data_IF_528465543967
#
_entry.id   IF_528465543967
#
_cell.length_a   1.000
_cell.length_b   1.000
_cell.length_c   1.000
_cell.angle_alpha   90.00
_cell.angle_beta   90.00
_cell.angle_gamma   90.00
#
_symmetry.space_group_name_H-M   'P 1'
#
loop_
_entity.id
_entity.type
_entity.pdbx_description
1 polymer ?
#
# COMPACT_ATOMS: atom_id res chain seq x y z
N UNK A 1 70.23 57.88 -25.85
CA UNK A 1 69.73 58.22 -24.39
C UNK A 1 68.49 57.35 -24.51
N UNK A 2 68.40 55.59 -24.41
CA UNK A 2 67.61 54.68 -24.10
C UNK A 2 66.71 55.24 -23.12
N UNK A 3 65.69 55.22 -22.89
CA UNK A 3 64.44 55.45 -21.70
C UNK A 3 64.03 53.85 -21.58
N UNK A 4 64.40 53.47 -20.61
CA UNK A 4 63.80 52.07 -19.80
C UNK A 4 62.60 52.44 -19.02
N UNK A 5 61.31 51.74 -20.20
CA UNK A 5 60.15 51.58 -19.66
C UNK A 5 60.20 50.66 -18.46
N UNK A 6 59.66 51.36 -17.23
CA UNK A 6 59.86 50.56 -15.73
C UNK A 6 58.38 49.70 -16.16
N UNK A 7 58.36 48.52 -16.54
CA UNK A 7 56.82 47.76 -16.58
C UNK A 7 56.40 47.46 -15.21
N UNK A 8 55.56 48.28 -13.97
CA UNK A 8 54.82 48.13 -12.79
C UNK A 8 54.15 46.79 -13.06
N UNK A 9 54.41 45.72 -12.67
CA UNK A 9 53.56 44.73 -12.78
C UNK A 9 52.60 44.99 -11.48
N UNK A 10 51.14 44.59 -11.54
CA UNK A 10 50.44 45.11 -10.68
C UNK A 10 50.32 43.84 -9.81
N UNK A 11 50.21 44.52 -8.15
CA UNK A 11 50.36 43.77 -7.23
C UNK A 11 49.34 42.82 -6.62
N UNK A 12 49.39 41.31 -7.22
CA UNK A 12 47.88 40.87 -6.98
C UNK A 12 47.61 40.88 -5.10
N UNK A 13 46.38 41.86 -5.17
CA UNK A 13 45.43 41.97 -4.03
C UNK A 13 45.09 40.42 -3.17
N UNK A 14 46.50 39.72 -2.54
CA UNK A 14 46.43 38.10 -1.98
C UNK A 14 44.90 37.90 -1.68
N UNK A 15 44.63 39.17 -0.16
CA UNK A 15 43.41 38.68 0.32
C UNK A 15 42.10 39.15 -0.50
N UNK A 16 42.33 39.83 -1.76
CA UNK A 16 40.89 39.74 -2.59
C UNK A 16 40.73 38.33 -3.57
N UNK A 17 42.27 38.10 -3.59
CA UNK A 17 42.48 35.98 -3.74
C UNK A 17 41.85 35.44 -3.39
N UNK A 18 41.75 35.35 -1.82
CA UNK A 18 41.29 34.12 -0.82
C UNK A 18 39.81 34.54 -0.58
N UNK A 19 39.50 35.71 -0.48
CA UNK A 19 38.37 36.06 -0.41
C UNK A 19 37.07 35.25 -1.82
N UNK A 20 37.52 35.40 -3.45
CA UNK A 20 37.38 34.98 -4.05
C UNK A 20 37.03 33.43 -4.14
N UNK A 21 38.53 32.84 -4.19
CA UNK A 21 38.60 31.02 -3.96
C UNK A 21 37.80 31.04 -3.02
N UNK A 22 37.84 31.37 -1.56
CA UNK A 22 36.34 30.81 -0.37
C UNK A 22 35.18 31.04 -1.13
N UNK A 23 34.15 32.16 -1.53
CA UNK A 23 33.27 32.38 -2.52
C UNK A 23 32.98 31.11 -3.41
N UNK A 24 34.17 31.03 -4.28
CA UNK A 24 33.76 29.92 -5.19
C UNK A 24 33.86 28.74 -4.94
N UNK A 25 34.78 28.22 -3.47
CA UNK A 25 34.55 26.97 -2.94
C UNK A 25 33.05 26.31 -2.46
N UNK A 26 32.28 27.83 -1.73
CA UNK A 26 31.11 27.68 -1.35
C UNK A 26 30.03 27.30 -2.29
N UNK A 27 29.95 28.01 -3.96
CA UNK A 27 28.99 27.84 -4.33
C UNK A 27 29.53 26.73 -4.93
N UNK A 28 30.44 26.23 -5.25
CA UNK A 28 30.92 24.93 -5.81
C UNK A 28 29.82 23.70 -4.79
N UNK A 29 30.43 23.86 -3.54
CA UNK A 29 29.76 23.32 -2.45
C UNK A 29 28.51 23.52 -2.57
N UNK A 30 28.03 24.14 -3.10
CA UNK A 30 25.91 24.25 -2.90
C UNK A 30 25.40 23.95 -3.99
N UNK A 31 26.24 23.87 -5.30
CA UNK A 31 25.94 23.41 -6.64
C UNK A 31 25.65 22.09 -6.79
N UNK A 32 26.89 21.68 -5.68
CA UNK A 32 27.27 20.13 -5.71
C UNK A 32 26.10 19.08 -5.10
N UNK A 33 25.50 19.92 -4.29
CA UNK A 33 24.69 19.86 -2.75
C UNK A 33 23.00 19.62 -3.86
N UNK A 34 22.68 20.43 -4.25
CA UNK A 34 21.63 20.76 -4.70
C UNK A 34 21.82 19.85 -6.06
N UNK A 35 22.51 19.24 -7.06
CA UNK A 35 23.08 18.27 -7.78
C UNK A 35 22.65 16.95 -7.20
N UNK A 36 23.53 16.47 -6.08
CA UNK A 36 23.17 15.02 -5.31
C UNK A 36 21.85 14.74 -4.93
N UNK A 37 20.80 15.93 -4.57
CA UNK A 37 19.68 16.35 -3.92
C UNK A 37 18.46 15.91 -5.24
N UNK A 38 19.07 16.78 -6.29
CA UNK A 38 18.47 16.37 -7.44
C UNK A 38 18.40 15.19 -8.39
N UNK A 39 19.59 14.13 -8.06
CA UNK A 39 19.93 13.17 -8.78
C UNK A 39 19.30 12.26 -7.74
N UNK A 40 19.03 12.42 -6.42
CA UNK A 40 18.40 11.24 -5.65
C UNK A 40 17.17 11.38 -5.63
N UNK A 41 16.23 12.33 -5.87
CA UNK A 41 15.09 12.65 -6.02
C UNK A 41 14.47 12.20 -7.58
N UNK A 42 15.70 11.91 -8.67
CA UNK A 42 15.56 11.52 -10.19
C UNK A 42 15.47 10.11 -10.25
N UNK A 43 16.63 9.53 -9.10
CA UNK A 43 16.75 7.73 -9.00
C UNK A 43 15.20 7.46 -8.37
N UNK A 44 14.66 8.02 -7.40
CA UNK A 44 13.42 7.85 -6.54
C UNK A 44 12.28 7.41 -7.58
N UNK A 45 12.28 9.00 -8.42
CA UNK A 45 11.16 9.15 -9.42
C UNK A 45 11.37 8.02 -10.47
N UNK A 46 12.54 7.59 -10.72
CA UNK A 46 12.39 6.61 -11.37
C UNK A 46 12.26 5.09 -11.33
N UNK A 47 12.53 4.73 -9.93
CA UNK A 47 12.13 3.46 -9.07
C UNK A 47 10.81 3.40 -8.96
N UNK A 48 10.33 4.87 -9.14
CA UNK A 48 8.90 4.58 -8.43
C UNK A 48 8.27 4.34 -9.91
N UNK A 49 8.40 4.63 -11.47
CA UNK A 49 8.17 4.75 -12.74
C UNK A 49 8.42 3.53 -13.15
N UNK A 50 9.50 2.62 -12.77
CA UNK A 50 9.67 1.55 -13.12
C UNK A 50 9.08 0.64 -12.08
N UNK A 51 8.59 0.52 -11.20
CA UNK A 51 7.50 -0.27 -10.59
C UNK A 51 6.22 -0.33 -10.96
N UNK A 52 6.17 1.19 -11.21
CA UNK A 52 4.37 1.13 -12.00
C UNK A 52 4.66 0.46 -13.24
N UNK A 53 5.59 0.95 -14.12
CA UNK A 53 5.88 -0.64 -15.36
C UNK A 53 5.31 -1.76 -15.26
N UNK A 54 6.64 -2.23 -13.82
CA UNK A 54 6.69 -3.39 -13.67
C UNK A 54 5.40 -4.11 -13.25
N UNK A 55 4.42 -3.09 -12.40
CA UNK A 55 3.32 -3.60 -12.24
C UNK A 55 2.17 -3.31 -13.03
N UNK A 56 1.97 -2.74 -14.13
CA UNK A 56 1.26 -2.95 -15.18
C UNK A 56 1.34 -4.11 -15.99
N UNK A 57 2.32 -4.84 -16.26
CA UNK A 57 2.71 -5.90 -17.25
C UNK A 57 2.93 -6.94 -16.52
N UNK A 58 2.72 -6.90 -15.49
CA UNK A 58 2.67 -8.70 -14.95
C UNK A 58 1.44 -9.24 -14.84
N UNK A 59 1.04 -10.75 -15.22
CA UNK A 59 -0.23 -11.34 -14.39
C UNK A 59 0.38 -11.83 -13.34
N UNK A 60 -0.90 -11.59 -12.30
CA UNK A 60 -0.29 -11.08 -10.80
C UNK A 60 0.21 -12.36 -9.98
N UNK A 61 -0.03 -13.29 -10.67
CA UNK A 61 0.48 -14.91 -9.63
C UNK A 61 1.53 -15.38 -10.44
N UNK A 62 1.95 -15.31 -11.11
CA UNK A 62 3.46 -15.79 -12.01
C UNK A 62 4.36 -15.81 -10.73
N UNK A 63 4.84 -14.19 -10.30
CA UNK A 63 5.34 -14.24 -9.14
C UNK A 63 5.19 -14.50 -7.67
N UNK A 64 4.55 -14.98 -7.09
CA UNK A 64 4.07 -15.53 -5.96
C UNK A 64 4.64 -17.11 -5.84
N UNK A 65 4.21 -17.92 -6.84
CA UNK A 65 4.23 -19.34 -6.92
C UNK A 65 5.79 -19.64 -7.51
N UNK A 66 6.75 -19.09 -8.08
CA UNK A 66 8.04 -19.62 -8.16
C UNK A 66 9.28 -19.63 -6.92
N UNK A 67 8.80 -18.78 -5.54
CA UNK A 67 9.89 -18.89 -4.43
C UNK A 67 9.26 -19.37 -3.37
N UNK A 68 9.54 -20.25 -3.07
CA UNK A 68 9.40 -20.96 -1.97
C UNK A 68 10.12 -20.40 -0.28
N UNK A 69 11.20 -19.62 -0.64
CA UNK A 69 11.97 -18.74 -0.23
C UNK A 69 11.12 -17.50 0.47
N UNK A 70 10.50 -17.07 -0.77
CA UNK A 70 9.92 -15.57 -0.37
C UNK A 70 8.44 -15.94 0.37
N UNK A 71 7.78 -16.87 0.04
CA UNK A 71 6.66 -17.23 0.93
C UNK A 71 7.32 -17.45 2.54
N UNK A 72 8.25 -17.89 2.41
CA UNK A 72 8.38 -17.84 4.33
C UNK A 72 8.94 -16.51 5.02
N UNK A 73 8.41 -15.20 4.10
CA UNK A 73 8.76 -14.40 4.48
C UNK A 73 7.74 -13.23 4.97
N UNK A 74 6.52 -13.70 4.49
CA UNK A 74 5.30 -12.97 4.60
C UNK A 74 5.01 -12.08 5.73
N UNK A 75 5.00 -12.85 6.66
CA UNK A 75 5.07 -12.22 8.22
C UNK A 75 5.72 -11.30 8.58
N UNK A 76 7.30 -11.35 7.99
CA UNK A 76 8.15 -10.40 7.92
C UNK A 76 7.77 -8.92 7.16
N UNK A 77 7.53 -9.33 5.70
CA UNK A 77 7.55 -8.13 4.85
C UNK A 77 6.11 -7.78 5.29
N UNK A 78 4.95 -8.20 5.57
CA UNK A 78 3.62 -7.55 5.82
C UNK A 78 3.85 -6.32 7.19
N UNK A 79 4.69 -7.22 8.38
CA UNK A 79 4.69 -6.52 9.79
C UNK A 79 5.43 -4.98 8.91
N UNK A 80 6.35 -4.93 7.90
CA UNK A 80 7.20 -3.55 7.66
C UNK A 80 6.64 -2.77 6.42
N UNK A 81 5.15 -3.02 6.63
CA UNK A 81 4.22 -2.52 5.10
C UNK A 81 3.88 -0.91 5.46
N UNK A 82 4.15 -0.56 7.31
CA UNK A 82 3.78 1.15 7.29
C UNK A 82 5.28 1.61 7.22
N UNK A 83 6.18 1.20 7.28
CA UNK A 83 7.21 1.58 7.11
C UNK A 83 7.98 2.07 5.24
N UNK A 84 8.12 2.97 4.70
CA UNK A 84 8.54 3.37 3.73
C UNK A 84 9.79 4.44 3.86
N UNK A 85 10.26 4.61 2.65
CA UNK A 85 11.51 5.87 2.44
C UNK A 85 10.70 7.18 1.75
N UNK A 86 9.39 6.51 0.83
CA UNK A 86 8.45 7.42 0.43
C UNK A 86 6.92 7.34 0.47
N UNK A 87 6.63 7.87 -0.41
CA UNK A 87 4.63 8.10 -0.37
C UNK A 87 4.43 6.66 -0.72
N UNK A 88 3.78 5.91 -0.29
CA UNK A 88 2.88 4.82 -0.85
C UNK A 88 2.05 4.42 -0.60
N UNK A 89 0.46 4.17 -1.28
CA UNK A 89 -0.42 4.34 -0.53
C UNK A 89 -1.44 2.16 -1.04
N UNK A 90 -1.85 2.01 0.03
CA UNK A 90 -2.96 0.34 -0.32
C UNK A 90 -4.19 0.81 -0.46
N UNK A 91 -4.85 0.99 -1.02
CA UNK A 91 -6.37 0.52 -1.18
C UNK A 91 -6.89 -0.58 -0.56
N UNK A 92 -7.16 -0.48 0.59
CA UNK A 92 -7.97 -2.01 1.03
C UNK A 92 -9.71 -1.81 1.38
N UNK A 93 -10.03 -3.18 0.59
CA UNK A 93 -11.43 -3.07 0.94
C UNK A 93 -12.00 -4.42 1.42
N UNK A 94 -12.84 -4.18 2.87
CA UNK A 94 -13.73 -5.58 3.48
C UNK A 94 -14.81 -5.77 3.05
N UNK A 95 -14.99 -6.92 3.77
CA UNK A 95 -16.54 -7.63 3.67
C UNK A 95 -17.17 -7.93 2.57
N UNK A 96 -16.25 -7.70 1.58
CA UNK A 96 -16.90 -8.15 -0.24
C UNK A 96 -16.93 -9.40 -0.75
N UNK A 97 -17.18 -10.12 -1.44
CA UNK A 97 -17.58 -9.23 -2.85
C UNK A 97 -18.98 -8.77 -2.60
N UNK A 98 -19.53 -7.88 -3.23
CA UNK A 98 -21.08 -7.27 -3.48
C UNK A 98 -21.39 -7.01 -4.82
N UNK A 99 -22.47 -7.52 -5.48
CA UNK A 99 -22.65 -6.58 -6.68
C UNK A 99 -23.01 -5.12 -7.08
N UNK A 100 -22.98 -4.64 -5.82
CA UNK A 100 -23.60 -3.14 -6.03
C UNK A 100 -22.36 -2.16 -5.73
N UNK A 101 -21.37 -2.71 -4.99
CA UNK A 101 -20.20 -2.22 -4.65
C UNK A 101 -18.89 -2.56 -5.14
N UNK A 102 -18.72 -3.74 -5.36
CA UNK A 102 -17.31 -4.07 -5.42
C UNK A 102 -17.72 -3.61 -6.92
N UNK A 103 -18.52 -4.34 -7.71
CA UNK A 103 -17.99 -3.74 -9.58
C UNK A 103 -18.29 -2.87 -9.66
N UNK A 104 -19.06 -1.36 -9.36
CA UNK A 104 -18.46 -0.10 -9.13
C UNK A 104 -16.51 0.17 -8.80
N UNK A 105 -16.45 -0.27 -7.90
CA UNK A 105 -15.16 0.07 -7.85
C UNK A 105 -14.40 -0.80 -8.23
N UNK A 106 -14.54 -2.30 -8.83
CA UNK A 106 -13.23 -2.75 -10.31
C UNK A 106 -12.75 -1.49 -11.37
N UNK A 107 -14.71 -1.36 -11.57
CA UNK A 107 -14.47 -0.07 -12.92
C UNK A 107 -13.98 0.85 -12.60
N UNK A 108 -13.79 1.73 -11.40
CA UNK A 108 -13.41 2.75 -11.06
C UNK A 108 -11.66 2.64 -10.83
N UNK A 109 -11.43 1.21 -10.40
CA UNK A 109 -9.67 1.62 -10.15
C UNK A 109 -9.13 0.64 -11.71
N UNK A 110 -9.87 -0.21 -12.45
CA UNK A 110 -9.24 0.17 -13.82
C UNK A 110 -9.18 1.19 -14.79
N UNK A 111 -10.12 1.88 -14.44
CA UNK A 111 -10.33 3.51 -15.03
C UNK A 111 -9.03 4.13 -14.85
N UNK A 112 -8.83 4.38 -13.40
CA UNK A 112 -7.48 4.79 -13.25
C UNK A 112 -6.25 4.56 -13.18
N UNK A 113 -6.14 3.11 -13.42
CA UNK A 113 -5.09 1.54 -13.40
C UNK A 113 -4.34 2.01 -11.85
N UNK A 114 -5.39 1.64 -11.29
CA UNK A 114 -4.88 1.35 -9.76
C UNK A 114 -4.93 0.39 -9.04
N UNK A 115 -4.10 -0.75 -8.45
CA UNK A 115 -4.28 -1.84 -8.00
C UNK A 115 -4.74 -1.90 -6.24
N UNK A 116 -5.35 -2.55 -6.04
CA UNK A 116 -6.18 -2.55 -4.51
C UNK A 116 -6.12 -3.85 -3.90
N UNK A 117 -5.95 -4.09 -2.70
CA UNK A 117 -6.42 -5.25 -2.04
C UNK A 117 -7.80 -5.52 -1.59
N UNK A 118 -8.54 -6.80 -1.68
CA UNK A 118 -9.80 -6.83 -1.15
C UNK A 118 -9.84 -7.92 -0.26
N UNK A 119 -9.70 -7.49 0.88
CA UNK A 119 -10.18 -8.93 1.95
C UNK A 119 -11.84 -8.93 2.09
N UNK A 120 -12.12 -10.42 1.25
CA UNK A 120 -12.92 -10.91 1.22
C UNK A 120 -13.71 -11.96 2.33
N UNK A 121 -14.88 -11.83 2.57
CA UNK A 121 -15.35 -13.14 3.37
C UNK A 121 -15.54 -14.04 2.25
N UNK A 122 -15.41 -15.51 3.06
CA UNK A 122 -15.64 -16.69 2.41
C UNK A 122 -16.96 -17.09 1.82
N UNK A 123 -17.94 -16.76 2.80
CA UNK A 123 -19.55 -17.05 2.02
C UNK A 123 -19.37 -16.30 0.85
N UNK A 124 -19.32 -14.63 1.05
CA UNK A 124 -19.29 -13.85 -0.14
C UNK A 124 -18.69 -14.28 -1.45
N UNK A 125 -17.33 -15.25 -1.16
CA UNK A 125 -16.62 -15.66 -2.47
C UNK A 125 -17.46 -16.72 -3.21
N UNK A 126 -17.89 -17.24 -2.12
CA UNK A 126 -18.77 -18.14 -2.24
C UNK A 126 -20.31 -17.44 -3.09
N UNK A 127 -20.53 -17.13 -2.91
CA UNK A 127 -21.59 -16.79 -3.33
C UNK A 127 -21.90 -15.54 -4.76
N UNK A 128 -20.95 -14.84 -5.11
CA UNK A 128 -20.64 -14.04 -6.02
C UNK A 128 -18.66 -14.15 -6.22
N UNK A 129 -18.56 -15.76 -6.98
CA UNK A 129 -17.14 -16.07 -7.67
C UNK A 129 -16.67 -15.05 -8.70
N UNK A 130 -17.84 -15.27 -9.38
CA UNK A 130 -17.14 -14.01 -10.77
C UNK A 130 -16.53 -13.02 -10.44
N UNK A 131 -17.01 -12.18 -9.27
CA UNK A 131 -16.22 -11.28 -8.77
C UNK A 131 -15.22 -11.13 -8.36
N UNK A 132 -15.25 -12.48 -7.74
CA UNK A 132 -13.51 -12.58 -6.88
C UNK A 132 -12.66 -12.74 -8.12
N UNK A 133 -12.93 -13.37 -9.11
CA UNK A 133 -12.51 -13.87 -10.66
C UNK A 133 -11.90 -12.85 -11.30
N UNK A 134 -12.55 -12.25 -11.22
CA UNK A 134 -12.15 -10.45 -12.25
C UNK A 134 -11.21 -10.13 -11.06
N UNK A 135 -11.64 -9.40 -9.76
CA UNK A 135 -10.53 -8.86 -9.10
C UNK A 135 -9.70 -9.14 -9.56
N UNK A 136 -9.03 -10.82 -8.99
CA UNK A 136 -8.10 -11.53 -9.18
C UNK A 136 -7.05 -11.21 -10.60
N UNK A 137 -8.43 -11.79 -12.07
CA UNK A 137 -7.46 -11.23 -13.07
C UNK A 137 -7.63 -9.56 -12.93
N UNK A 138 -7.80 -8.86 -13.07
CA UNK A 138 -7.40 -7.31 -13.03
C UNK A 138 -6.74 -7.08 -12.38
N UNK A 139 -6.01 -7.90 -11.51
CA UNK A 139 -4.18 -8.04 -10.76
C UNK A 139 -4.74 -7.20 -9.51
N UNK A 140 -5.49 -7.52 -8.80
CA UNK A 140 -5.64 -6.25 -7.09
C UNK A 140 -5.90 -8.12 -6.83
N UNK A 141 -5.38 -7.43 -5.03
CA UNK A 141 -5.04 -9.03 -4.35
C UNK A 141 -6.20 -9.16 -3.72
N UNK A 142 -6.47 -10.79 -3.63
CA UNK A 142 -7.39 -10.84 -2.86
C UNK A 142 -7.10 -11.54 -1.58
N UNK A 143 -7.13 -10.97 -0.42
CA UNK A 143 -6.86 -11.44 1.01
C UNK A 143 -8.04 -11.74 1.79
N UNK A 144 -8.00 -12.77 3.13
CA UNK A 144 -8.86 -13.44 4.13
C UNK A 144 -9.20 -12.24 4.93
N UNK A 145 -10.56 -12.04 5.04
CA UNK A 145 -11.63 -11.15 5.96
C UNK A 145 -12.55 -12.47 6.60
N UNK A 146 -12.15 -13.83 7.12
CA UNK A 146 -12.96 -14.53 7.64
C UNK A 146 -13.98 -15.29 6.76
N UNK A 147 -15.39 -16.08 7.23
CA UNK A 147 -15.69 -16.98 6.94
C UNK A 147 -17.16 -16.40 6.87
N UNK A 148 -17.41 -16.15 7.78
CA UNK A 148 -18.80 -15.97 8.59
C UNK A 148 -18.66 -14.33 8.77
N UNK A 149 -18.06 -13.56 9.18
CA UNK A 149 -17.75 -12.57 10.13
C UNK A 149 -18.79 -12.31 11.11
N UNK A 150 -19.02 -13.48 11.80
CA UNK A 150 -20.06 -13.63 12.96
C UNK A 150 -18.95 -13.57 14.37
N UNK A 151 -18.62 -12.22 14.78
CA UNK A 151 -17.54 -12.44 15.95
C UNK A 151 -17.59 -12.90 16.79
N UNK A 152 -18.57 -13.97 17.39
CA UNK A 152 -19.03 -15.05 18.29
C UNK A 152 -18.57 -16.57 17.88
N UNK A 153 -18.67 -16.39 16.55
CA UNK A 153 -18.15 -17.91 16.09
C UNK A 153 -16.02 -17.72 15.93
N UNK A 154 -15.63 -16.75 14.83
CA UNK A 154 -14.87 -16.24 14.59
C UNK A 154 -13.97 -16.07 15.94
N UNK A 155 -14.38 -15.57 17.14
CA UNK A 155 -13.42 -15.00 18.39
C UNK A 155 -14.07 -16.78 19.41
N UNK A 156 -14.38 -17.41 18.97
CA UNK A 156 -14.85 -18.43 20.20
C UNK A 156 -13.41 -18.79 20.57
N UNK A 157 -12.31 -19.28 20.13
CA UNK A 157 -10.93 -19.75 20.11
C UNK A 157 -10.10 -19.22 18.90
N UNK A 158 -8.70 -18.87 19.61
CA UNK A 158 -7.24 -18.60 18.57
C UNK A 158 -8.15 -19.96 17.18
N UNK A 159 -8.23 -21.32 17.56
CA UNK A 159 -8.16 -22.27 16.38
C UNK A 159 -9.45 -21.87 15.50
N UNK A 160 -10.68 -21.84 16.18
CA UNK A 160 -11.77 -20.63 14.95
C UNK A 160 -11.44 -19.48 13.77
N UNK A 161 -10.19 -18.92 14.73
CA UNK A 161 -9.50 -18.01 13.12
C UNK A 161 -9.52 -18.36 12.40
N UNK A 162 -8.03 -19.62 12.66
CA UNK A 162 -7.53 -20.27 11.96
C UNK A 162 -8.53 -21.19 10.79
N UNK A 163 -9.84 -21.75 11.57
CA UNK A 163 -10.74 -22.69 10.93
C UNK A 163 -11.30 -21.66 10.23
N UNK A 164 -11.87 -20.37 10.35
CA UNK A 164 -12.49 -19.34 9.74
C UNK A 164 -11.94 -19.44 8.26
N UNK A 165 -10.09 -19.02 8.87
CA UNK A 165 -9.17 -18.22 7.33
C UNK A 165 -8.96 -19.57 6.68
N UNK A 166 -9.01 -20.88 6.87
CA UNK A 166 -8.68 -22.01 6.13
C UNK A 166 -10.08 -22.30 5.27
N UNK A 167 -11.58 -21.99 5.89
CA UNK A 167 -12.97 -22.21 5.07
C UNK A 167 -12.34 -20.94 3.97
N UNK A 168 -12.31 -20.01 4.12
CA UNK A 168 -12.35 -18.88 3.11
C UNK A 168 -11.14 -19.03 2.17
N UNK A 169 -9.88 -19.34 2.50
CA UNK A 169 -8.98 -20.00 1.35
C UNK A 169 -9.32 -21.16 0.71
N UNK A 170 -10.41 -21.79 0.89
CA UNK A 170 -10.93 -22.54 -0.39
C UNK A 170 -12.13 -21.93 -1.07
N UNK A 171 -12.67 -21.50 -0.45
CA UNK A 171 -13.61 -20.34 -1.12
C UNK A 171 -13.28 -19.39 -2.40
N UNK A 172 -12.56 -18.58 -1.69
CA UNK A 172 -11.03 -17.88 -2.51
C UNK A 172 -10.64 -18.60 -3.73
N UNK A 173 -9.93 -20.25 -3.31
CA UNK A 173 -9.49 -20.59 -4.64
C UNK A 173 -9.56 -21.49 -5.65
N UNK A 174 -11.35 -21.66 -5.02
CA UNK A 174 -12.71 -22.38 -5.69
C UNK A 174 -13.20 -21.22 -6.94
N UNK A 175 -13.42 -19.80 -6.32
CA UNK A 175 -13.47 -18.71 -6.63
C UNK A 175 -12.85 -18.06 -7.84
N UNK A 176 -11.27 -18.01 -8.08
CA UNK A 176 -10.19 -17.68 -8.67
C UNK A 176 -10.54 -19.29 -9.88
N UNK A 177 -10.18 -20.64 -9.42
CA UNK A 177 -10.25 -21.38 -10.22
C UNK A 177 -8.40 -21.88 -10.23
N UNK A 178 -7.85 -21.64 -8.88
CA UNK A 178 -6.52 -21.79 -9.07
C UNK A 178 -6.38 -22.61 -7.87
N UNK A 179 -6.19 -23.69 -7.62
CA UNK A 179 -6.07 -24.46 -6.26
C UNK A 179 -4.71 -24.14 -5.57
N UNK A 180 -3.94 -23.50 -6.23
CA UNK A 180 -2.50 -22.91 -5.64
C UNK A 180 -2.27 -21.59 -5.17
N UNK A 181 -3.54 -21.06 -5.69
CA UNK A 181 -3.43 -19.78 -4.73
C UNK A 181 -3.87 -20.03 -3.25
N UNK A 182 -2.39 -18.87 -2.60
CA UNK A 182 -3.09 -18.54 -0.79
C UNK A 182 -2.88 -17.53 -0.68
N UNK A 183 -3.89 -16.76 -0.49
CA UNK A 183 -3.73 -15.33 0.18
C UNK A 183 -2.86 -15.18 1.43
N UNK A 184 -2.59 -15.71 2.38
CA UNK A 184 -1.46 -15.81 3.34
C UNK A 184 -1.47 -14.27 4.01
N UNK A 185 -2.40 -13.41 3.43
CA UNK A 185 -2.57 -12.07 4.33
C UNK A 185 -4.28 -12.24 5.13
N UNK A 186 -4.35 -12.03 6.46
CA UNK A 186 -5.54 -11.94 6.87
C UNK A 186 -5.90 -10.72 7.58
N UNK A 187 -7.60 -10.22 7.58
CA UNK A 187 -7.60 -9.02 8.48
C UNK A 187 -8.65 -9.44 9.23
N UNK A 188 -8.45 -9.14 10.95
CA UNK A 188 -8.83 -9.62 11.52
C UNK A 188 -10.81 -8.75 11.60
N UNK A 189 -11.97 -8.90 11.88
CA UNK A 189 -12.95 -8.38 11.89
C UNK A 189 -12.78 -7.71 12.70
N UNK A 190 -13.42 -6.43 12.55
CA UNK A 190 -13.05 -5.01 13.93
C UNK A 190 -11.66 -5.19 14.18
N UNK A 191 -10.20 -5.38 13.33
CA UNK A 191 -8.87 -4.80 13.87
C UNK A 191 -8.38 -6.11 14.87
N UNK A 192 -7.09 -6.32 15.43
CA UNK A 192 -6.53 -6.72 15.77
C UNK A 192 -6.37 -6.17 17.52
N UNK A 193 -7.14 -4.96 17.60
CA UNK A 193 -6.05 -4.26 18.90
C UNK A 193 -7.82 -4.08 19.19
N UNK A 194 -7.97 -4.35 21.08
CA UNK A 194 -8.80 -3.72 21.91
C UNK A 194 -10.19 -5.28 21.69
N UNK A 195 -10.82 -4.29 22.62
CA UNK A 195 -12.47 -5.26 22.53
C UNK A 195 -12.60 -6.38 23.52
N UNK A 196 -13.49 -6.98 23.46
CA UNK A 196 -13.84 -7.64 24.39
C UNK A 196 -12.76 -9.43 23.86
N UNK A 197 -12.45 -9.68 22.68
CA UNK A 197 -11.89 -10.65 22.21
C UNK A 197 -10.42 -10.03 22.17
N UNK A 198 -9.90 -9.17 22.70
CA UNK A 198 -8.33 -8.94 22.37
C UNK A 198 -7.63 -10.17 22.58
N UNK A 199 -8.01 -10.84 23.60
CA UNK A 199 -6.59 -12.12 23.96
C UNK A 199 -6.77 -13.02 23.21
N UNK A 200 -7.94 -13.42 22.39
CA UNK A 200 -8.04 -14.33 21.38
C UNK A 200 -7.47 -13.72 20.18
N UNK A 201 -7.91 -12.78 19.98
CA UNK A 201 -7.02 -11.91 18.94
C UNK A 201 -5.58 -12.00 18.98
N UNK A 202 -4.80 -11.69 20.07
CA UNK A 202 -3.48 -11.92 20.20
C UNK A 202 -2.86 -12.96 19.84
N UNK A 203 -3.19 -14.35 20.63
CA UNK A 203 -3.06 -15.56 20.64
C UNK A 203 -3.45 -16.17 18.81
N UNK A 204 -4.51 -15.97 18.81
CA UNK A 204 -4.39 -16.08 17.05
C UNK A 204 -3.57 -15.36 16.09
N UNK A 205 -3.08 -14.28 16.46
CA UNK A 205 -2.12 -13.40 15.30
C UNK A 205 -0.28 -14.54 15.77
N UNK A 206 -0.43 -15.20 16.54
CA UNK A 206 0.78 -15.98 16.83
C UNK A 206 0.32 -17.53 16.00
N UNK A 207 -0.76 -18.12 16.11
CA UNK A 207 -1.34 -19.24 15.46
C UNK A 207 -1.20 -18.89 14.17
N UNK A 208 -1.87 -18.03 13.52
CA UNK A 208 -1.74 -17.28 12.15
C UNK A 208 -0.14 -17.59 11.51
N UNK A 209 0.54 -16.83 12.30
CA UNK A 209 2.16 -16.42 11.97
C UNK A 209 2.71 -17.97 12.02
N UNK A 210 2.22 -18.63 12.93
CA UNK A 210 2.51 -19.88 12.85
C UNK A 210 2.62 -20.86 11.54
N UNK A 211 1.66 -20.48 10.82
CA UNK A 211 0.95 -21.51 9.57
C UNK A 211 1.27 -20.20 8.43
N UNK A 212 2.39 -19.31 8.68
CA UNK A 212 2.75 -18.38 7.65
C UNK A 212 1.61 -17.72 6.91
N UNK A 213 0.88 -17.00 8.13
CA UNK A 213 -0.10 -15.95 7.68
C UNK A 213 0.02 -14.76 8.30
N UNK A 214 0.63 -14.08 7.22
CA UNK A 214 0.45 -12.91 7.98
C UNK A 214 -0.84 -11.94 8.30
N UNK A 215 -0.95 -10.86 9.33
CA UNK A 215 -2.40 -10.02 9.31
C UNK A 215 -1.23 -8.76 8.83
N UNK A 216 -2.86 -7.87 8.84
CA UNK A 216 -2.84 -6.50 8.12
C UNK A 216 -3.91 -5.69 8.71
N UNK A 217 -3.60 -4.68 9.45
CA UNK A 217 -4.82 -3.68 10.19
C UNK A 217 -4.90 -2.38 9.05
N UNK A 218 -5.18 -1.88 9.52
CA UNK A 218 -4.99 0.05 9.03
C UNK A 218 -4.28 0.78 9.28
N UNK A 219 -3.64 2.45 9.38
CA UNK A 219 -3.13 3.33 9.38
C UNK A 219 -4.34 5.08 9.05
N UNK A 220 -4.98 4.07 7.86
CA UNK A 220 -6.17 5.50 7.46
C UNK A 220 -7.39 5.08 7.45
N UNK A 221 -8.32 5.19 7.39
CA UNK A 221 -9.77 4.57 7.29
C UNK A 221 -10.55 5.91 6.22
N UNK A 222 -12.09 5.54 5.68
CA UNK A 222 -12.88 6.67 5.42
C UNK A 222 -13.84 6.86 6.26
N UNK A 223 -14.10 6.02 7.28
CA UNK A 223 -14.94 5.74 8.47
C UNK A 223 -16.70 5.43 7.68
N UNK A 224 -16.18 5.12 6.67
CA UNK A 224 -17.82 4.59 5.87
C UNK A 224 -18.35 3.23 7.04
N UNK A 225 -17.50 2.28 7.45
CA UNK A 225 -18.19 1.21 8.48
C UNK A 225 -18.61 2.39 9.84
N UNK A 226 -18.18 4.00 10.42
CA UNK A 226 -18.90 4.15 11.30
C UNK A 226 -20.22 5.22 11.13
N UNK A 227 -20.56 4.59 9.55
CA UNK A 227 -21.75 5.58 9.22
C UNK A 227 -22.06 7.23 8.73
N UNK A 228 -20.23 7.36 8.02
CA UNK A 228 -19.78 8.49 7.13
C UNK A 228 -20.22 8.13 5.97
N UNK A 229 -21.04 8.75 5.19
CA UNK A 229 -21.72 8.64 3.86
C UNK A 229 -21.87 9.72 2.93
N UNK A 230 -21.12 10.93 3.65
CA UNK A 230 -20.71 12.46 2.50
C UNK A 230 -19.10 11.78 2.28
N UNK A 231 -19.60 12.64 1.10
CA UNK A 231 -17.68 12.37 0.49
C UNK A 231 -16.97 13.11 0.99
N UNK A 232 -17.18 14.64 1.32
CA UNK A 232 -16.29 15.48 1.59
C UNK A 232 -15.93 15.20 2.72
N UNK A 233 -16.44 14.48 3.80
CA UNK A 233 -16.41 14.39 4.83
C UNK A 233 -15.73 12.79 5.47
N UNK A 234 -16.00 12.08 4.23
CA UNK A 234 -14.88 10.94 4.10
C UNK A 234 -13.78 11.27 3.99
N UNK A 235 -13.58 12.24 2.73
CA UNK A 235 -12.02 12.96 2.57
C UNK A 235 -11.61 13.54 3.37
N UNK A 236 -12.26 14.08 4.44
CA UNK A 236 -11.54 15.13 5.77
C UNK A 236 -11.34 14.23 6.65
N UNK A 237 -11.99 12.70 6.33
CA UNK A 237 -11.72 11.80 7.46
C UNK A 237 -10.60 11.10 7.15
N UNK A 238 -9.92 10.61 5.91
CA UNK A 238 -9.14 10.29 5.36
C UNK A 238 -7.84 10.92 5.43
N UNK A 239 -7.51 12.53 5.39
CA UNK A 239 -6.56 13.13 5.11
C UNK A 239 -6.25 13.40 7.07
N UNK A 240 -7.39 13.36 7.73
CA UNK A 240 -6.99 13.60 9.34
C UNK A 240 -6.20 12.20 9.84
N UNK A 241 -6.79 11.22 8.98
CA UNK A 241 -6.45 9.54 9.50
C UNK A 241 -4.69 9.58 9.05
N UNK A 242 -4.64 9.76 8.02
CA UNK A 242 -3.34 9.45 7.12
C UNK A 242 -2.32 10.44 7.40
N UNK A 243 -2.74 12.28 7.80
CA UNK A 243 -1.69 12.36 8.17
C UNK A 243 -0.57 12.97 7.29
N UNK A 244 0.41 12.80 7.58
CA UNK A 244 1.68 13.03 7.08
C UNK A 244 2.66 11.55 6.53
N UNK A 245 2.17 10.56 6.98
CA UNK A 245 2.36 8.94 6.80
C UNK A 245 2.66 8.32 5.62
N UNK A 246 4.42 8.41 5.37
CA UNK A 246 5.12 7.56 3.85
C UNK A 246 4.51 6.50 3.42
N UNK A 247 3.77 5.92 4.34
CA UNK A 247 3.34 4.28 4.08
C UNK A 247 1.53 4.33 4.46
N UNK A 248 0.80 4.18 3.34
CA UNK A 248 -0.68 4.35 4.41
C UNK A 248 -1.34 3.01 3.74
N UNK A 249 -1.81 2.46 4.22
CA UNK A 249 -3.19 1.27 4.48
C UNK A 249 -4.44 2.17 5.00
N UNK A 250 -5.07 2.02 3.89
CA UNK A 250 -6.88 2.47 3.65
C UNK A 250 -7.79 1.60 3.79
N UNK A 251 -8.47 1.78 5.30
CA UNK A 251 -9.65 0.89 5.12
C UNK A 251 -10.96 1.57 4.56
N UNK A 252 -11.31 0.58 3.90
CA UNK A 252 -12.67 0.81 3.27
C UNK A 252 -13.66 -0.13 3.44
N UNK A 253 -14.63 0.17 2.95
CA UNK A 253 -15.99 -1.52 2.67
C UNK A 253 -16.43 -1.44 1.37
N UNK A 254 -16.45 -2.82 0.57
CA UNK A 254 -17.04 -2.92 -0.52
C UNK A 254 -18.35 -4.08 -0.32
N UNK A 255 -19.05 -3.97 0.71
CA UNK A 255 -20.54 -4.65 1.24
C UNK A 255 -21.39 -3.68 0.59
N UNK A 256 -22.20 -4.38 0.15
CA UNK A 256 -23.78 -4.03 -0.74
C UNK A 256 -24.23 -2.53 -0.53
N UNK A 257 -23.97 -1.92 0.66
CA UNK A 257 -24.48 -1.06 1.22
C UNK A 257 -23.57 0.31 1.40
N UNK A 258 -22.16 0.38 1.24
CA UNK A 258 -21.07 1.11 1.18
C UNK A 258 -21.22 1.88 -0.29
N UNK A 259 -22.38 2.12 -0.73
CA UNK A 259 -22.25 3.27 -2.16
C UNK A 259 -21.14 4.33 -2.19
N UNK A 260 -21.29 5.38 -0.98
CA UNK A 260 -20.17 6.57 -0.83
C UNK A 260 -18.54 5.61 -0.85
N UNK A 261 -18.67 4.57 -0.28
CA UNK A 261 -17.03 4.25 -0.45
C UNK A 261 -17.06 4.34 -2.08
N UNK A 262 -17.43 3.85 -3.35
CA UNK A 262 -17.19 3.70 -4.91
C UNK A 262 -17.62 5.55 -5.25
N UNK A 263 -18.43 5.90 -4.46
CA UNK A 263 -18.62 7.54 -4.88
C UNK A 263 -17.20 8.34 -4.84
N UNK A 264 -17.17 8.04 -2.85
CA UNK A 264 -15.59 9.04 -2.84
C UNK A 264 -14.40 8.87 -3.67
N UNK A 265 -14.37 7.18 -4.18
CA UNK A 265 -13.07 6.63 -4.70
C UNK A 265 -12.33 7.97 -5.89
N UNK A 266 -12.82 7.82 -7.03
CA UNK A 266 -12.67 9.01 -7.89
C UNK A 266 -11.46 10.11 -7.03
N UNK A 267 -12.05 10.92 -6.51
CA UNK A 267 -11.76 11.98 -5.53
C UNK A 267 -10.46 11.77 -4.92
N UNK A 268 -10.36 10.77 -3.92
CA UNK A 268 -9.13 10.23 -3.31
C UNK A 268 -8.43 9.66 -4.00
N UNK A 269 -8.29 9.11 -4.86
CA UNK A 269 -7.69 8.63 -5.97
C UNK A 269 -6.79 9.87 -6.57
N UNK A 270 -7.12 10.84 -7.28
CA UNK A 270 -7.18 11.85 -7.32
C UNK A 270 -6.18 12.72 -6.34
N UNK A 271 -6.45 12.95 -5.49
CA UNK A 271 -6.23 13.53 -4.27
C UNK A 271 -4.75 12.93 -3.99
N UNK A 272 -4.69 11.65 -3.90
CA UNK A 272 -3.53 10.64 -3.83
C UNK A 272 -2.47 11.06 -4.32
N UNK A 273 -2.97 10.92 -5.77
CA UNK A 273 -1.73 11.18 -6.89
C UNK A 273 -1.00 12.83 -6.81
N UNK A 274 -1.91 13.64 -6.61
CA UNK A 274 -1.30 15.17 -6.60
C UNK A 274 -1.09 15.25 -4.91
N UNK A 275 -1.16 14.11 -4.00
CA UNK A 275 0.00 14.33 -3.02
C UNK A 275 1.11 12.98 -3.08
N UNK A 276 1.93 12.98 -4.34
CA UNK A 276 2.31 12.05 -4.75
C UNK A 276 2.82 10.49 -4.18
N UNK A 277 1.47 10.28 -3.89
CA UNK A 277 1.88 8.95 -3.19
C UNK A 277 1.71 7.70 -4.67
N UNK A 278 2.57 6.46 -4.34
CA UNK A 278 2.64 5.76 -5.63
C UNK A 278 1.57 4.79 -5.21
N UNK A 279 0.47 4.05 -5.80
CA UNK A 279 -0.75 3.22 -5.54
C UNK A 279 0.27 1.80 -5.70
N UNK A 280 0.33 0.51 -4.42
CA UNK A 280 0.66 -0.98 -4.48
C UNK A 280 -0.35 -1.40 -3.84
N UNK A 281 -0.01 -2.98 -4.21
CA UNK A 281 -1.33 -4.00 -2.96
C UNK A 281 -0.25 -4.68 -2.63
N UNK A 282 -0.80 -6.00 -1.89
CA UNK A 282 0.34 -6.97 -1.51
C UNK A 282 1.24 -7.45 -2.12
N UNK A 283 1.09 -8.06 -3.55
CA UNK A 283 1.88 -8.16 -4.53
C UNK A 283 3.18 -7.42 -4.41
N UNK A 284 2.76 -6.04 -4.65
CA UNK A 284 4.38 -5.18 -4.30
C UNK A 284 5.52 -5.46 -3.22
N UNK A 285 4.68 -5.65 -1.92
CA UNK A 285 5.48 -6.08 -0.66
C UNK A 285 6.36 -7.50 -0.79
N UNK A 286 5.51 -8.07 -1.67
CA UNK A 286 5.96 -9.58 -1.47
C UNK A 286 6.98 -9.75 -2.59
N UNK A 287 7.27 -8.98 -3.87
CA UNK A 287 8.43 -8.68 -4.48
C UNK A 287 9.44 -8.02 -4.20
N UNK A 288 9.22 -7.47 -3.00
CA UNK A 288 10.29 -6.55 -2.47
C UNK A 288 11.49 -7.71 -1.66
#
# INVERSE_FOLDING_TARGET
MTLDLIEVKPRLNVKKVVIITIVLILIISLISTAIFFGVRQYNKNLSIIERDILAKNRPAHELFYSDNAKQNKIVERVSHIYNSDYRRVFLTFDDGPSKSVTIPILDILKQNNVKATFFVLGSNAERYPEIVKRAYQEGHYIANHSFTHVYSNIYSSPQAVLDEYNRTEIAIKNAIGDQTYNSRVFRFPGGTSGGKYANIKAEAVNLLNQNNVAHLDWNALTADAAGLDNVNDMMNYVETTMGNKNSVVILMHDTGTKKSTYELLPQLIQALKEKGYVFENIYDILKS
#
